data_IF_012210823584
#
_entry.id   IF_012210823584
#
_cell.length_a   1.000
_cell.length_b   1.000
_cell.length_c   1.000
_cell.angle_alpha   90.00
_cell.angle_beta   90.00
_cell.angle_gamma   90.00
#
_symmetry.space_group_name_H-M   'P 1'
#
loop_
_entity.id
_entity.type
_entity.pdbx_description
1 polymer ?
#
# COMPACT_ATOMS: atom_id res chain seq x y z
N UNK A 1 -14.64 11.63 -58.27
CA UNK A 1 -14.51 12.43 -56.84
C UNK A 1 -14.71 10.57 -56.16
N UNK A 2 -13.57 9.68 -55.85
CA UNK A 2 -13.90 9.01 -54.88
C UNK A 2 -13.33 9.30 -53.46
N UNK A 3 -14.69 8.71 -52.26
CA UNK A 3 -14.23 8.89 -50.52
C UNK A 3 -13.49 7.91 -50.48
N UNK A 4 -12.34 7.93 -50.25
CA UNK A 4 -11.29 7.25 -49.50
C UNK A 4 -11.55 7.31 -47.79
N UNK A 5 -12.39 6.58 -47.27
CA UNK A 5 -12.41 6.66 -45.92
C UNK A 5 -11.15 5.91 -45.53
N UNK A 6 -10.27 6.79 -44.60
CA UNK A 6 -8.87 6.26 -44.47
C UNK A 6 -9.55 6.34 -42.88
N UNK A 7 -9.98 5.12 -42.40
CA UNK A 7 -9.79 4.32 -41.64
C UNK A 7 -8.28 4.21 -40.78
N UNK A 8 -7.58 5.25 -40.37
CA UNK A 8 -6.62 5.42 -39.66
C UNK A 8 -6.56 3.68 -38.52
N UNK A 9 -5.93 2.40 -39.06
CA UNK A 9 -5.96 1.36 -38.20
C UNK A 9 -5.00 2.50 -36.66
N UNK A 10 -5.34 2.05 -36.15
CA UNK A 10 -5.15 2.80 -34.85
C UNK A 10 -4.33 1.59 -34.31
N UNK A 11 -2.86 0.95 -35.04
CA UNK A 11 -2.40 -0.26 -34.24
C UNK A 11 -1.81 0.50 -33.48
N UNK A 12 -2.66 0.20 -31.83
CA UNK A 12 -2.09 0.01 -30.46
C UNK A 12 -1.24 -1.44 -30.20
N UNK A 13 0.14 -0.80 -30.91
CA UNK A 13 1.35 -1.91 -30.08
C UNK A 13 0.88 -2.10 -28.77
N UNK A 14 0.76 -2.92 -28.85
CA UNK A 14 -0.06 -4.24 -27.30
C UNK A 14 1.69 -4.41 -26.86
N UNK A 15 1.87 -3.19 -25.73
CA UNK A 15 2.89 -3.38 -24.91
C UNK A 15 2.02 -3.97 -24.07
N UNK A 16 1.77 -5.39 -23.90
CA UNK A 16 1.18 -6.32 -22.62
C UNK A 16 1.76 -6.11 -21.58
N UNK A 17 2.42 -5.16 -21.21
CA UNK A 17 3.12 -5.03 -19.69
C UNK A 17 1.94 -5.54 -18.97
N UNK A 18 2.40 -7.02 -18.60
CA UNK A 18 1.06 -6.91 -17.32
C UNK A 18 1.25 -6.53 -16.00
N UNK A 19 0.22 -5.60 -15.60
CA UNK A 19 0.27 -4.83 -14.32
C UNK A 19 1.05 -5.57 -13.20
N UNK A 20 1.98 -5.22 -12.60
CA UNK A 20 2.52 -5.74 -11.96
C UNK A 20 1.05 -5.43 -10.54
N UNK A 21 0.78 -6.79 -10.14
CA UNK A 21 -0.54 -7.34 -8.97
C UNK A 21 0.58 -7.01 -7.23
N UNK A 22 0.03 -6.27 -6.56
CA UNK A 22 -0.05 -5.89 -5.08
C UNK A 22 -0.58 -7.41 -4.53
N UNK A 23 0.25 -7.86 -3.42
CA UNK A 23 -0.14 -8.98 -2.55
C UNK A 23 -0.75 -8.33 -2.13
N UNK A 24 -1.98 -8.81 -1.99
CA UNK A 24 -3.02 -7.87 -0.59
C UNK A 24 -2.90 -8.41 1.01
N UNK A 25 -2.48 -7.89 1.94
CA UNK A 25 -2.16 -8.16 3.40
C UNK A 25 -4.27 -8.38 3.78
N UNK A 26 -4.81 -7.36 3.05
CA UNK A 26 -6.12 -7.79 3.84
C UNK A 26 -6.84 -8.22 2.51
N UNK A 27 -7.23 -9.48 2.43
CA UNK A 27 -8.02 -10.44 1.27
C UNK A 27 -9.23 -9.78 0.81
N UNK A 28 -9.39 -9.51 -0.08
CA UNK A 28 -10.90 -9.42 -0.86
C UNK A 28 -11.68 -10.73 -0.50
N UNK A 29 -12.99 -10.28 -0.55
CA UNK A 29 -13.78 -11.38 -0.43
C UNK A 29 -14.61 -11.13 -1.33
N UNK A 30 -14.86 -10.58 -2.62
CA UNK A 30 -15.66 -10.40 -4.03
C UNK A 30 -15.26 -8.79 -4.53
N UNK A 31 -16.27 -8.77 -5.48
CA UNK A 31 -15.51 -7.71 -6.48
C UNK A 31 -15.72 -6.10 -5.73
N UNK A 32 -16.58 -5.97 -4.72
CA UNK A 32 -16.75 -4.52 -4.34
C UNK A 32 -15.68 -4.31 -2.96
N UNK A 33 -15.23 -5.65 -2.32
CA UNK A 33 -13.92 -5.20 -1.56
C UNK A 33 -12.91 -5.01 -2.29
N UNK A 34 -12.75 -5.77 -3.61
CA UNK A 34 -11.66 -5.77 -4.01
C UNK A 34 -11.42 -4.58 -4.76
N UNK A 35 -12.41 -3.90 -4.95
CA UNK A 35 -12.19 -2.35 -5.47
C UNK A 35 -11.41 -1.49 -4.42
N UNK A 36 -11.88 -1.19 -2.76
CA UNK A 36 -11.58 -0.83 -1.69
C UNK A 36 -10.10 -1.24 -1.34
N UNK A 37 -10.31 -2.98 -1.23
CA UNK A 37 -8.77 -3.20 -0.54
C UNK A 37 -7.99 -3.37 -1.38
N UNK A 38 -7.97 -3.35 -2.89
CA UNK A 38 -6.87 -2.86 -3.66
C UNK A 38 -5.94 -1.38 -3.60
N UNK A 39 -6.82 -0.51 -2.73
CA UNK A 39 -6.04 0.90 -2.56
C UNK A 39 -4.44 0.30 -1.69
N UNK A 40 -3.86 1.03 -2.28
CA UNK A 40 -2.29 0.91 -1.53
C UNK A 40 -2.63 1.96 -0.28
N UNK A 41 -3.48 3.09 0.17
CA UNK A 41 -3.91 3.72 1.44
C UNK A 41 -4.67 2.73 1.87
N UNK A 42 -5.38 1.57 1.79
CA UNK A 42 -6.01 0.97 2.40
C UNK A 42 -4.97 0.28 3.09
N UNK A 43 -4.15 -1.40 2.59
CA UNK A 43 -3.57 -1.93 2.49
C UNK A 43 -2.15 -1.23 3.56
N UNK A 44 -2.13 -0.20 3.55
CA UNK A 44 -1.10 0.33 4.58
C UNK A 44 -1.28 0.49 5.76
N UNK A 45 -2.75 1.38 5.94
CA UNK A 45 -3.84 1.78 7.29
C UNK A 45 -3.97 -0.03 8.15
N UNK A 46 -4.56 -1.50 7.41
CA UNK A 46 -4.68 -2.47 7.70
C UNK A 46 -3.89 -2.96 8.10
N UNK A 47 -2.65 -2.60 7.50
CA UNK A 47 -0.66 -3.28 7.98
C UNK A 47 -1.08 -2.61 9.71
N UNK A 48 -0.68 -1.39 9.60
CA UNK A 48 -0.84 -0.76 10.95
C UNK A 48 -1.80 -1.24 12.08
N UNK A 49 -2.94 -1.62 11.98
CA UNK A 49 -4.07 -1.89 12.51
C UNK A 49 -3.31 -3.28 12.85
N UNK A 50 -3.08 -4.47 12.10
CA UNK A 50 -3.09 -5.66 12.24
C UNK A 50 -1.70 -5.38 13.54
N UNK A 51 -0.76 -4.61 13.21
CA UNK A 51 0.58 -4.78 13.94
C UNK A 51 0.34 -4.47 15.00
N UNK A 52 -0.74 -3.59 15.16
CA UNK A 52 -1.14 -2.85 16.94
C UNK A 52 -1.55 -4.22 17.49
N UNK A 53 -2.54 -5.08 16.87
CA UNK A 53 -3.47 -6.39 17.08
C UNK A 53 -2.26 -7.07 17.75
N UNK A 54 -1.23 -7.64 17.01
CA UNK A 54 0.04 -8.22 16.97
C UNK A 54 0.65 -7.72 18.39
N UNK A 55 0.99 -6.64 18.29
CA UNK A 55 1.56 -5.97 19.63
C UNK A 55 0.90 -5.90 21.64
N UNK A 56 -0.32 -5.70 20.76
CA UNK A 56 -1.18 -6.31 22.11
C UNK A 56 -1.34 -7.46 22.68
N UNK A 57 -1.10 -8.50 21.36
CA UNK A 57 -1.17 -9.87 21.71
C UNK A 57 0.13 -10.18 22.28
N UNK A 58 1.43 -9.92 21.80
CA UNK A 58 2.38 -10.00 22.24
C UNK A 58 2.65 -9.46 24.02
N UNK A 59 1.88 -8.57 24.66
CA UNK A 59 1.97 -8.40 25.92
C UNK A 59 2.52 -6.87 25.85
N UNK A 60 3.02 -6.30 24.61
CA UNK A 60 3.99 -5.08 24.25
C UNK A 60 2.97 -4.27 23.34
N UNK A 61 1.86 -3.66 24.04
CA UNK A 61 0.79 -2.87 23.62
C UNK A 61 1.40 -1.43 23.15
N UNK A 62 1.42 -0.87 21.62
CA UNK A 62 2.10 0.34 21.61
C UNK A 62 0.75 0.96 20.34
N UNK A 63 0.05 2.10 21.18
CA UNK A 63 -0.89 2.77 19.92
C UNK A 63 -0.16 3.20 18.40
N UNK A 64 -0.56 2.87 17.54
CA UNK A 64 -0.17 3.02 16.21
C UNK A 64 -0.65 4.07 15.31
N UNK A 65 0.07 4.70 14.65
CA UNK A 65 -0.65 5.50 13.37
C UNK A 65 0.11 5.86 12.66
N UNK A 66 -0.50 5.70 11.34
CA UNK A 66 -0.17 6.43 9.82
C UNK A 66 -0.51 6.94 9.83
N UNK A 67 0.20 8.12 9.03
CA UNK A 67 0.08 9.52 8.36
C UNK A 67 0.08 9.15 7.01
N UNK A 68 -0.66 9.45 5.62
CA UNK A 68 -0.60 9.37 4.53
C UNK A 68 -0.62 10.18 4.25
N UNK A 69 0.11 11.23 3.37
CA UNK A 69 0.47 12.50 2.09
C UNK A 69 0.31 12.25 0.90
N UNK A 70 -0.45 13.21 0.04
CA UNK A 70 -0.94 13.33 -0.76
C UNK A 70 -2.14 13.67 -1.24
N UNK A 71 -2.54 13.86 -2.77
CA UNK A 71 -3.65 14.23 -3.51
C UNK A 71 -4.40 13.18 -3.87
N UNK A 72 -3.96 12.18 -3.47
CA UNK A 72 -5.02 10.53 -4.23
C UNK A 72 -4.79 9.97 -2.81
N UNK A 73 -6.19 10.09 -2.37
CA UNK A 73 -6.41 9.06 -1.40
C UNK A 73 -6.21 8.03 -1.23
N UNK A 74 -6.37 7.44 -2.61
CA UNK A 74 -6.05 5.71 -2.99
C UNK A 74 -4.10 5.67 -2.94
N UNK A 75 -3.50 6.22 -3.57
CA UNK A 75 -2.06 6.29 -3.78
C UNK A 75 -1.13 7.61 -3.27
N UNK A 76 -1.03 7.26 -1.84
CA UNK A 76 -0.62 8.18 -1.12
C UNK A 76 1.06 8.58 -1.73
N UNK A 77 1.27 9.43 -1.81
CA UNK A 77 3.17 10.32 -2.12
C UNK A 77 3.84 9.95 -1.58
N UNK A 78 3.55 10.28 0.24
CA UNK A 78 4.68 9.71 1.17
C UNK A 78 3.65 9.14 1.91
N UNK A 79 4.58 8.77 3.12
CA UNK A 79 4.35 8.02 4.83
C UNK A 79 5.01 8.26 5.63
N UNK A 80 4.20 8.44 6.67
CA UNK A 80 5.10 8.83 8.18
C UNK A 80 4.17 7.59 9.46
N UNK A 81 5.09 6.91 9.89
CA UNK A 81 4.72 5.39 10.72
C UNK A 81 4.93 6.06 12.34
N UNK A 82 3.67 6.00 13.20
CA UNK A 82 4.38 6.89 14.31
C UNK A 82 3.70 5.31 15.40
N UNK A 83 4.27 5.55 16.45
CA UNK A 83 4.09 4.68 17.40
C UNK A 83 4.03 5.77 19.03
N UNK A 84 3.04 5.47 19.74
CA UNK A 84 2.89 6.65 20.75
C UNK A 84 2.95 8.00 20.38
N UNK A 85 2.96 8.54 19.23
CA UNK A 85 3.01 9.75 18.75
C UNK A 85 4.64 10.39 18.63
N UNK A 86 5.29 9.28 18.64
CA UNK A 86 7.10 9.47 17.92
C UNK A 86 6.97 8.95 17.01
N UNK A 87 7.28 9.33 15.88
CA UNK A 87 7.37 9.05 14.60
C UNK A 87 8.40 8.23 14.62
N UNK A 88 8.10 6.63 14.46
CA UNK A 88 9.30 5.62 14.11
C UNK A 88 9.50 5.43 12.72
N UNK A 89 9.14 5.51 11.41
CA UNK A 89 9.80 5.66 10.31
C UNK A 89 8.63 6.46 9.26
N UNK A 90 9.70 7.17 8.21
CA UNK A 90 8.90 7.05 7.13
C UNK A 90 9.37 7.08 5.60
N UNK A 91 8.64 7.37 4.65
CA UNK A 91 9.08 6.76 3.36
C UNK A 91 7.86 7.75 2.01
N UNK A 92 8.32 6.87 1.01
CA UNK A 92 7.35 7.56 0.13
C UNK A 92 6.31 6.19 -0.27
N UNK A 93 5.15 6.67 -1.64
CA UNK A 93 4.38 5.99 -1.76
C UNK A 93 4.92 4.57 -2.41
N UNK A 94 5.84 5.57 -3.40
CA UNK A 94 6.23 3.89 -4.51
C UNK A 94 7.14 2.94 -4.26
N UNK A 95 8.32 3.31 -2.53
CA UNK A 95 8.51 2.73 -2.05
C UNK A 95 7.58 1.67 -0.97
N UNK A 96 6.52 2.39 -0.55
CA UNK A 96 5.31 1.53 0.26
C UNK A 96 4.91 0.10 -1.02
N UNK A 97 4.80 1.18 -2.28
CA UNK A 97 3.81 -0.05 -3.23
C UNK A 97 4.30 -1.22 -3.83
N UNK A 98 6.19 -0.63 -3.83
CA UNK A 98 6.90 -1.73 -4.04
C UNK A 98 7.14 -3.08 -3.14
N UNK A 99 7.13 -2.45 -1.91
CA UNK A 99 6.77 -3.74 -0.72
C UNK A 99 6.04 -4.53 -1.32
N UNK A 100 4.32 -4.22 -1.19
CA UNK A 100 3.32 -4.88 -1.65
C UNK A 100 3.40 -5.39 -2.85
N UNK A 101 4.25 -5.26 -3.95
CA UNK A 101 4.81 -6.03 -4.91
C UNK A 101 5.15 -7.12 -4.98
N UNK A 102 6.43 -7.20 -4.23
CA UNK A 102 7.30 -8.04 -3.17
C UNK A 102 6.45 -9.15 -1.85
N UNK A 103 5.70 -8.67 -1.45
CA UNK A 103 4.92 -9.68 -0.60
C UNK A 103 4.32 -9.01 0.03
N UNK A 104 3.14 -9.70 0.71
CA UNK A 104 1.77 -9.07 1.20
C UNK A 104 1.70 -8.29 2.98
N UNK A 105 3.15 -9.35 3.54
CA UNK A 105 3.87 -8.94 4.85
C UNK A 105 5.03 -8.06 4.99
N UNK A 106 5.77 -7.88 3.26
CA UNK A 106 6.95 -7.05 3.40
C UNK A 106 7.06 -5.63 3.95
N UNK A 107 5.70 -4.82 3.81
CA UNK A 107 5.42 -3.35 4.39
C UNK A 107 5.07 -3.67 5.94
N UNK A 108 4.55 -5.10 6.48
CA UNK A 108 4.11 -5.38 7.93
C UNK A 108 5.82 -5.41 8.92
N UNK A 109 6.36 -6.22 8.08
CA UNK A 109 7.60 -6.53 8.55
C UNK A 109 8.29 -5.13 8.61
N UNK A 110 8.44 -4.74 7.97
CA UNK A 110 9.07 -2.72 7.75
C UNK A 110 8.70 -2.19 9.27
N UNK A 111 7.43 -2.32 9.14
CA UNK A 111 6.59 -1.48 10.14
C UNK A 111 7.25 -2.67 11.82
N UNK A 112 6.79 -3.75 11.42
CA UNK A 112 7.30 -4.02 13.19
C UNK A 112 9.04 -3.30 13.47
N UNK A 113 9.84 -3.81 12.25
CA UNK A 113 11.38 -3.56 12.93
C UNK A 113 11.37 -1.89 13.04
N UNK A 114 10.35 -0.88 12.31
CA UNK A 114 10.86 0.38 12.87
C UNK A 114 10.02 0.66 14.59
N UNK A 115 9.22 -0.10 14.83
CA UNK A 115 8.77 0.28 15.84
C UNK A 115 9.87 -0.32 16.77
N UNK A 116 10.33 -1.80 16.89
CA UNK A 116 11.46 -2.39 17.56
C UNK A 116 12.41 -1.59 17.36
N UNK A 117 12.92 -0.81 16.74
CA UNK A 117 14.28 -0.20 16.55
C UNK A 117 14.03 1.14 17.50
N UNK A 118 12.23 1.52 17.62
CA UNK A 118 12.80 2.55 18.15
C UNK A 118 13.01 2.69 20.23
N UNK A 119 13.08 1.93 20.30
CA UNK A 119 13.31 1.93 22.13
C UNK A 119 11.96 2.68 22.80
N UNK A 120 11.00 2.30 22.33
CA UNK A 120 9.74 2.74 23.41
C UNK A 120 10.28 1.90 24.46
N UNK A 121 8.86 2.91 25.60
CA UNK A 121 9.40 2.57 26.66
C UNK A 121 8.21 2.26 27.91
#
# INVERSE_FOLDING_TARGET
MDNFSVRSERNFHNLVVKPKRMHLLDKPNGYASAMVKSSLSHQMRFTVQKLEEELCVAGDPHVLQIKLLGDDSREPSSWKLFADGVCVASGSGDFARECFYEGAEVFLDLCRDAVRTAELY
#
